data_IF_086444280968
#
_entry.id   IF_086444280968
#
_cell.length_a   1.000
_cell.length_b   1.000
_cell.length_c   1.000
_cell.angle_alpha   90.00
_cell.angle_beta   90.00
_cell.angle_gamma   90.00
#
_symmetry.space_group_name_H-M   'P 1'
#
loop_
_entity.id
_entity.type
_entity.pdbx_description
1 polymer ?
#
# COMPACT_ATOMS: atom_id res chain seq x y z
N UNK A 1 55.88 29.09 4.47
CA UNK A 1 55.24 27.68 4.34
C UNK A 1 54.26 27.61 4.83
N UNK A 2 53.36 28.53 5.25
CA UNK A 2 51.52 28.33 5.73
C UNK A 2 50.51 28.29 4.30
N UNK A 3 51.28 28.90 3.09
CA UNK A 3 50.68 29.53 1.79
C UNK A 3 50.76 27.97 0.64
N UNK A 4 51.38 27.35 1.06
CA UNK A 4 51.71 25.76 0.22
C UNK A 4 50.64 24.60 0.62
N UNK A 5 50.20 24.52 2.27
CA UNK A 5 49.80 23.78 2.61
C UNK A 5 48.02 24.06 2.48
N UNK A 6 47.60 25.20 2.11
CA UNK A 6 46.07 25.64 1.91
C UNK A 6 46.45 25.09 0.50
N UNK A 7 46.70 25.49 -0.32
CA UNK A 7 46.91 25.18 -1.67
C UNK A 7 46.25 23.45 -2.08
N UNK A 8 47.18 22.59 -1.61
CA UNK A 8 47.63 20.82 -1.59
C UNK A 8 45.82 20.90 -0.95
N UNK A 9 45.39 21.06 0.13
CA UNK A 9 44.36 20.65 0.72
C UNK A 9 43.48 20.85 -0.17
N UNK A 10 43.54 22.19 -0.75
CA UNK A 10 42.01 22.53 -2.01
C UNK A 10 41.78 21.53 -3.05
N UNK A 11 43.05 21.02 -3.68
CA UNK A 11 43.18 20.26 -4.51
C UNK A 11 42.53 18.67 -4.21
N UNK A 12 42.83 18.26 -3.22
CA UNK A 12 42.74 16.94 -2.82
C UNK A 12 41.00 17.02 -2.72
N UNK A 13 40.55 18.26 -1.75
CA UNK A 13 39.23 18.13 -1.58
C UNK A 13 38.45 18.30 -2.92
N UNK A 14 39.21 18.87 -3.95
CA UNK A 14 37.96 19.25 -5.30
C UNK A 14 37.81 17.86 -6.10
N UNK A 15 39.15 16.99 -6.32
CA UNK A 15 39.65 15.83 -7.01
C UNK A 15 38.71 14.45 -5.64
N UNK A 16 37.89 14.74 -4.97
CA UNK A 16 37.34 13.75 -4.48
C UNK A 16 36.02 14.39 -4.13
N UNK A 17 35.24 15.02 -5.34
CA UNK A 17 34.49 15.78 -5.47
C UNK A 17 33.79 15.75 -7.07
N UNK A 18 35.04 14.40 -8.04
CA UNK A 18 34.58 14.69 -9.61
C UNK A 18 34.49 13.31 -9.83
N UNK A 19 34.47 12.32 -9.05
CA UNK A 19 34.34 11.12 -8.91
C UNK A 19 33.34 10.49 -8.50
N UNK A 20 32.04 10.54 -9.13
CA UNK A 20 30.91 9.25 -8.97
C UNK A 20 30.14 10.47 -10.19
N UNK A 21 30.63 9.86 -11.15
CA UNK A 21 29.28 10.14 -12.46
C UNK A 21 27.89 10.28 -11.96
N UNK A 22 27.10 11.18 -12.52
CA UNK A 22 25.70 10.88 -12.73
C UNK A 22 25.32 9.20 -13.40
N UNK A 23 25.11 8.50 -13.12
CA UNK A 23 24.64 7.46 -13.34
C UNK A 23 23.19 7.15 -12.77
N UNK A 24 22.37 7.57 -13.08
CA UNK A 24 20.84 7.63 -12.88
C UNK A 24 20.41 5.93 -12.65
N UNK A 25 20.66 5.42 -11.08
CA UNK A 25 20.79 4.26 -10.94
C UNK A 25 19.25 3.95 -10.95
N UNK A 26 18.43 3.91 -11.64
CA UNK A 26 17.00 3.23 -11.55
C UNK A 26 17.02 1.99 -11.21
N UNK A 27 18.09 1.68 -10.29
CA UNK A 27 18.05 0.34 -9.42
C UNK A 27 17.43 0.36 -8.34
N UNK A 28 16.81 1.85 -8.02
CA UNK A 28 16.93 1.53 -6.32
C UNK A 28 15.54 1.40 -6.19
N UNK A 29 14.41 0.65 -6.41
CA UNK A 29 13.30 -0.04 -6.32
C UNK A 29 12.71 -1.33 -6.26
N UNK A 30 13.85 -2.25 -6.45
CA UNK A 30 14.29 -3.48 -5.93
C UNK A 30 14.81 -4.56 -4.57
N UNK A 31 13.93 -4.85 -3.29
CA UNK A 31 14.33 -5.30 -2.53
C UNK A 31 15.34 -6.54 -2.65
N UNK A 32 15.09 -7.26 -3.25
CA UNK A 32 15.65 -8.45 -3.43
C UNK A 32 16.27 -8.86 -4.80
N UNK A 33 17.62 -9.82 -5.04
CA UNK A 33 18.58 -9.79 -5.80
C UNK A 33 18.32 -11.51 -6.36
N UNK A 34 18.14 -12.12 -7.22
CA UNK A 34 18.08 -13.30 -7.14
C UNK A 34 19.22 -13.83 -8.38
N UNK A 35 20.06 -14.19 -8.00
CA UNK A 35 21.18 -14.73 -8.84
C UNK A 35 20.66 -16.20 -9.19
N UNK A 36 20.71 -16.43 -10.46
CA UNK A 36 20.96 -18.01 -11.35
C UNK A 36 21.97 -18.53 -11.27
N UNK A 37 21.86 -19.55 -11.45
CA UNK A 37 23.32 -20.91 -12.04
C UNK A 37 23.72 -20.40 -12.87
N UNK A 38 23.19 -19.51 -14.29
CA UNK A 38 23.83 -19.25 -15.11
C UNK A 38 24.60 -17.90 -15.24
N UNK A 39 24.30 -16.70 -13.84
CA UNK A 39 24.69 -15.95 -13.88
C UNK A 39 23.98 -14.76 -14.14
N UNK A 40 22.33 -15.02 -14.67
CA UNK A 40 21.48 -14.08 -14.38
C UNK A 40 20.75 -13.39 -13.21
N UNK A 41 21.04 -12.61 -13.11
CA UNK A 41 19.97 -12.00 -12.56
C UNK A 41 18.67 -11.46 -12.40
N UNK A 42 17.86 -11.32 -11.33
CA UNK A 42 16.76 -11.11 -11.30
C UNK A 42 16.52 -10.34 -10.30
N UNK A 43 15.69 -8.83 -10.32
CA UNK A 43 15.83 -7.70 -9.26
C UNK A 43 14.17 -7.58 -9.11
N UNK A 44 13.62 -7.98 -7.98
CA UNK A 44 11.93 -7.56 -7.34
C UNK A 44 12.02 -7.87 -5.96
N UNK A 45 10.34 -8.22 -5.59
CA UNK A 45 10.48 -8.40 -4.46
C UNK A 45 9.82 -10.07 -4.61
N UNK A 46 10.14 -10.65 -3.58
CA UNK A 46 9.86 -12.29 -3.18
C UNK A 46 8.50 -12.21 -2.74
N UNK A 47 7.85 -12.45 -3.52
CA UNK A 47 6.42 -12.49 -2.73
C UNK A 47 5.91 -13.81 -2.65
N UNK A 48 6.52 -15.29 -2.46
CA UNK A 48 6.07 -16.83 -2.71
C UNK A 48 7.95 -16.90 -2.38
N UNK A 49 8.35 -17.79 -1.83
CA UNK A 49 9.46 -18.64 -1.34
C UNK A 49 9.27 -20.27 -0.47
N UNK A 50 9.58 -21.23 -1.62
CA UNK A 50 8.77 -22.67 -0.79
C UNK A 50 10.14 -23.65 -1.41
N UNK A 51 10.22 -24.92 -1.01
CA UNK A 51 11.15 -25.54 -1.37
C UNK A 51 11.60 -25.66 -2.87
N UNK A 52 10.45 -25.55 -4.07
CA UNK A 52 10.64 -25.83 -5.06
C UNK A 52 10.81 -24.68 -5.85
N UNK A 53 10.35 -23.06 -5.61
CA UNK A 53 10.32 -22.55 -6.50
C UNK A 53 10.33 -20.94 -5.16
N UNK A 54 11.01 -19.95 -5.90
CA UNK A 54 10.75 -18.10 -5.69
C UNK A 54 9.84 -17.58 -6.74
N UNK A 55 8.19 -17.09 -6.63
CA UNK A 55 7.92 -15.81 -6.99
C UNK A 55 8.33 -14.50 -6.71
N UNK A 56 9.03 -14.19 -7.90
CA UNK A 56 9.61 -12.37 -7.74
C UNK A 56 8.73 -11.67 -8.98
N UNK A 57 8.64 -10.67 -7.65
CA UNK A 57 7.55 -9.58 -8.56
C UNK A 57 8.64 -8.27 -8.66
N UNK A 58 8.38 -7.98 -10.55
CA UNK A 58 9.21 -7.11 -10.82
C UNK A 58 8.39 -5.64 -11.14
N UNK A 59 8.47 -4.74 -11.48
CA UNK A 59 8.17 -3.54 -11.94
C UNK A 59 6.83 -3.89 -12.66
N UNK A 60 6.18 -4.60 -13.33
CA UNK A 60 5.55 -4.45 -14.55
C UNK A 60 4.93 -6.58 -14.68
N UNK A 61 5.87 -6.86 -14.07
CA UNK A 61 5.61 -8.80 -14.30
C UNK A 61 6.12 -9.43 -12.97
N UNK A 62 5.90 -10.55 -13.16
CA UNK A 62 6.21 -11.69 -12.00
C UNK A 62 7.23 -13.18 -13.09
N UNK A 63 7.64 -13.20 -11.96
CA UNK A 63 8.71 -14.52 -12.30
C UNK A 63 8.73 -15.53 -11.45
N UNK A 64 8.18 -17.06 -12.09
CA UNK A 64 8.47 -17.93 -11.07
C UNK A 64 9.25 -18.34 -11.53
N UNK A 65 10.97 -18.57 -10.06
CA UNK A 65 12.62 -19.39 -10.32
C UNK A 65 12.17 -20.01 -9.92
N UNK A 66 12.56 -21.65 -10.64
CA UNK A 66 12.80 -22.99 -9.79
C UNK A 66 13.88 -22.70 -8.75
N UNK A 67 14.00 -23.17 -7.62
CA UNK A 67 15.20 -22.97 -6.71
C UNK A 67 16.19 -23.87 -6.59
N UNK A 68 16.14 -24.89 -7.93
CA UNK A 68 17.08 -25.56 -8.31
C UNK A 68 17.84 -24.54 -9.56
N UNK A 69 17.42 -23.57 -10.17
CA UNK A 69 18.01 -22.71 -10.70
C UNK A 69 19.01 -21.56 -10.52
N UNK A 70 18.47 -21.62 -8.57
CA UNK A 70 18.64 -20.32 -8.16
C UNK A 70 20.36 -20.60 -7.10
N UNK A 71 21.57 -20.20 -7.78
CA UNK A 71 22.45 -20.16 -7.28
C UNK A 71 22.37 -19.43 -5.75
N UNK A 72 21.95 -18.00 -5.58
CA UNK A 72 21.80 -17.13 -4.67
C UNK A 72 20.92 -16.56 -4.23
N UNK A 73 20.34 -15.81 -3.28
CA UNK A 73 19.18 -14.93 -3.14
C UNK A 73 20.29 -13.90 -1.94
N UNK A 74 20.25 -12.84 -2.83
CA UNK A 74 21.22 -11.59 -2.15
C UNK A 74 19.94 -11.30 -1.41
N UNK A 75 19.68 -10.91 -0.02
CA UNK A 75 19.06 -9.91 0.56
C UNK A 75 19.92 -8.72 1.02
N UNK A 76 20.54 -8.14 -0.21
CA UNK A 76 21.09 -7.04 0.01
C UNK A 76 19.84 -6.16 0.78
N UNK A 77 20.23 -5.40 2.49
CA UNK A 77 19.84 -4.60 2.66
C UNK A 77 19.59 -3.64 2.10
N UNK A 78 19.31 -3.23 0.68
CA UNK A 78 18.59 -2.00 0.10
C UNK A 78 17.63 -1.06 1.14
N UNK A 79 17.46 -1.65 2.50
CA UNK A 79 17.58 -0.81 3.58
C UNK A 79 17.42 0.72 3.80
N UNK A 80 17.74 1.20 1.98
CA UNK A 80 17.97 2.76 2.17
C UNK A 80 16.71 3.22 0.89
N UNK A 81 16.58 2.29 0.18
CA UNK A 81 15.15 2.49 -1.06
C UNK A 81 14.03 2.97 -0.49
N UNK A 82 13.29 2.27 0.31
CA UNK A 82 12.10 2.32 0.86
C UNK A 82 12.01 2.90 1.91
N UNK A 83 12.93 2.79 3.00
CA UNK A 83 13.31 4.00 4.28
C UNK A 83 13.68 5.34 3.61
N UNK A 84 13.74 5.71 2.76
CA UNK A 84 14.05 6.90 2.16
C UNK A 84 12.58 7.75 1.87
N UNK A 85 11.71 6.98 1.68
CA UNK A 85 10.40 7.36 1.53
C UNK A 85 9.55 7.61 2.78
N UNK A 86 10.10 6.62 3.61
CA UNK A 86 9.44 6.79 4.99
C UNK A 86 9.80 7.86 5.65
N UNK A 87 10.52 8.81 5.17
CA UNK A 87 11.35 9.98 6.15
C UNK A 87 11.04 11.24 5.21
N UNK A 88 10.15 11.08 4.25
CA UNK A 88 9.52 12.53 3.57
C UNK A 88 8.22 12.75 4.72
N UNK A 89 8.58 13.97 5.34
CA UNK A 89 7.19 14.22 6.19
C UNK A 89 5.84 14.59 5.04
N UNK A 90 6.27 15.12 3.73
CA UNK A 90 5.27 15.46 3.08
C UNK A 90 4.55 14.30 2.23
N UNK A 91 5.37 13.13 2.43
CA UNK A 91 4.74 11.90 1.79
C UNK A 91 3.48 11.19 3.31
N UNK A 92 2.30 10.38 2.50
CA UNK A 92 1.78 9.21 2.62
C UNK A 92 2.37 8.34 3.12
N UNK A 93 2.19 7.30 4.16
CA UNK A 93 2.71 6.76 4.44
C UNK A 93 2.96 5.50 3.12
N UNK A 94 3.83 4.52 3.04
CA UNK A 94 4.23 3.44 1.72
C UNK A 94 3.15 2.50 2.09
N UNK A 95 2.21 2.69 1.32
CA UNK A 95 1.33 1.35 1.41
C UNK A 95 1.57 0.22 1.09
N UNK A 96 2.41 0.16 0.32
CA UNK A 96 3.02 -1.14 -0.51
C UNK A 96 3.46 -2.12 0.53
N UNK A 97 4.58 -1.32 1.94
CA UNK A 97 5.07 -2.09 3.30
C UNK A 97 3.59 -2.49 3.74
N UNK A 98 2.89 -1.24 4.07
CA UNK A 98 1.97 -1.62 5.00
C UNK A 98 1.26 -2.79 4.36
N UNK A 99 0.62 -2.79 3.54
CA UNK A 99 -0.10 -3.98 2.56
C UNK A 99 0.99 -5.51 3.12
N UNK A 100 1.86 -5.38 2.05
CA UNK A 100 3.27 -6.56 2.52
C UNK A 100 2.85 -6.84 4.34
N UNK A 101 3.19 -5.70 5.41
CA UNK A 101 3.22 -6.61 6.58
C UNK A 101 1.77 -6.90 7.23
N UNK A 102 0.84 -6.50 6.71
CA UNK A 102 -0.78 -7.39 6.62
C UNK A 102 -0.60 -8.28 5.81
N UNK A 103 -0.25 -8.86 4.78
CA UNK A 103 0.24 -9.86 4.37
C UNK A 103 0.78 -10.89 5.07
N UNK A 104 1.69 -10.68 5.72
CA UNK A 104 3.21 -11.64 6.48
C UNK A 104 2.26 -11.27 8.25
N UNK A 105 1.94 -10.85 8.49
CA UNK A 105 1.23 -11.01 9.96
C UNK A 105 0.31 -12.15 10.05
N UNK A 106 0.58 -12.95 11.21
CA UNK A 106 -0.10 -14.34 11.22
C UNK A 106 -1.13 -13.96 11.63
N UNK A 107 -1.93 -12.89 11.89
CA UNK A 107 -3.25 -13.13 12.69
C UNK A 107 -4.01 -12.35 11.48
N UNK A 108 -3.37 -12.31 10.15
CA UNK A 108 -4.21 -11.77 9.40
C UNK A 108 -4.20 -13.82 8.37
N UNK A 109 -5.15 -14.40 8.32
CA UNK A 109 -6.04 -15.31 7.78
C UNK A 109 -6.35 -14.75 6.28
N UNK A 110 -6.68 -13.96 6.16
CA UNK A 110 -7.36 -13.37 4.50
C UNK A 110 -6.88 -12.11 4.23
N UNK A 111 -6.19 -12.04 2.87
CA UNK A 111 -5.93 -10.75 2.83
C UNK A 111 -6.09 -10.39 1.40
N UNK A 112 -7.29 -10.17 0.78
CA UNK A 112 -7.92 -9.97 -0.46
C UNK A 112 -8.44 -8.74 -1.22
N UNK A 113 -8.04 -8.30 -2.48
CA UNK A 113 -8.47 -7.36 -3.22
C UNK A 113 -10.13 -7.36 -3.40
N UNK A 114 -10.81 -6.43 -2.94
CA UNK A 114 -12.41 -6.58 -3.41
C UNK A 114 -12.48 -5.06 -4.47
N UNK A 115 -13.93 -4.86 -4.97
CA UNK A 115 -14.20 -3.95 -5.92
C UNK A 115 -14.12 -2.59 -4.75
N UNK A 116 -13.60 -1.58 -4.96
CA UNK A 116 -13.99 -0.28 -4.51
C UNK A 116 -15.48 0.15 -4.56
N UNK A 117 -15.88 0.45 -3.56
CA UNK A 117 -17.58 0.88 -3.41
C UNK A 117 -17.41 2.26 -3.70
N UNK A 118 -18.53 3.05 -4.04
CA UNK A 118 -19.21 3.76 -4.56
C UNK A 118 -19.50 4.91 -3.63
N UNK A 119 -18.27 5.75 -3.28
CA UNK A 119 -18.41 6.82 -2.32
C UNK A 119 -18.78 7.96 -3.02
N UNK A 120 -20.12 8.85 -2.37
CA UNK A 120 -20.68 9.98 -3.37
C UNK A 120 -20.78 11.29 -2.41
N UNK A 121 -20.21 11.16 -1.55
CA UNK A 121 -20.18 12.44 -0.32
C UNK A 121 -18.88 12.42 0.10
N UNK A 122 -18.45 13.48 0.77
CA UNK A 122 -17.80 13.45 1.99
C UNK A 122 -16.19 13.89 1.19
N UNK A 123 -15.19 13.71 1.83
CA UNK A 123 -13.46 14.32 1.58
C UNK A 123 -13.16 13.13 0.87
N UNK A 124 -13.97 12.19 0.67
CA UNK A 124 -13.10 11.02 -0.82
C UNK A 124 -14.10 10.78 -1.57
N UNK A 125 -15.57 11.73 -1.75
CA UNK A 125 -16.18 11.53 -3.22
C UNK A 125 -15.44 11.53 -4.61
N UNK A 126 -15.42 10.65 -4.99
CA UNK A 126 -15.27 10.64 -6.37
C UNK A 126 -13.74 10.46 -6.66
N UNK A 127 -12.84 9.62 -5.67
CA UNK A 127 -11.86 9.66 -5.57
C UNK A 127 -11.38 8.07 -5.97
N UNK A 128 -10.70 8.17 -6.95
CA UNK A 128 -10.49 6.40 -7.64
C UNK A 128 -9.50 5.80 -6.47
N UNK A 129 -9.93 4.54 -5.56
CA UNK A 129 -9.14 3.58 -5.03
C UNK A 129 -9.04 2.30 -5.18
N UNK A 130 -8.28 1.51 -4.16
CA UNK A 130 -7.78 -0.20 -3.96
C UNK A 130 -9.10 0.01 -3.12
N UNK A 131 -9.32 -1.54 -2.60
CA UNK A 131 -9.88 -1.75 -1.30
C UNK A 131 -9.22 -3.00 -1.28
N UNK A 132 -8.69 -3.69 -0.16
CA UNK A 132 -8.73 -5.01 0.18
C UNK A 132 -9.40 -5.22 1.82
N UNK A 133 -9.72 -6.20 1.60
CA UNK A 133 -10.58 -7.29 2.60
C UNK A 133 -9.32 -8.02 3.61
N UNK A 134 -9.53 -7.21 4.68
CA UNK A 134 -8.69 -7.94 5.76
C UNK A 134 -9.54 -8.81 6.60
N UNK A 135 -9.50 -10.59 6.54
CA UNK A 135 -10.14 -11.23 6.91
C UNK A 135 -11.60 -11.21 7.06
N UNK A 136 -12.12 -11.44 7.75
CA UNK A 136 -13.76 -11.48 8.01
C UNK A 136 -14.43 -10.35 7.65
N UNK A 137 -14.01 -8.96 8.61
CA UNK A 137 -14.42 -7.71 8.82
C UNK A 137 -13.70 -6.14 8.72
N UNK A 138 -12.37 -7.13 8.55
CA UNK A 138 -11.31 -5.42 8.09
C UNK A 138 -10.65 -5.18 6.71
N UNK A 139 -10.62 -3.82 6.52
CA UNK A 139 -10.69 -3.08 5.37
C UNK A 139 -9.58 -2.36 5.10
N UNK A 140 -8.50 -2.35 4.34
CA UNK A 140 -7.54 -1.59 4.25
C UNK A 140 -8.09 -0.66 2.97
N UNK A 141 -7.90 0.79 2.32
CA UNK A 141 -8.12 1.42 1.16
C UNK A 141 -7.16 2.32 1.09
N UNK A 142 -6.81 2.31 -0.38
CA UNK A 142 -5.79 3.23 -1.00
C UNK A 142 -6.13 4.19 -1.85
N UNK A 143 -6.15 5.31 -1.51
CA UNK A 143 -7.03 6.39 -2.92
C UNK A 143 -5.75 7.27 -3.55
N UNK A 144 -6.34 7.53 -4.68
CA UNK A 144 -5.55 8.45 -5.66
C UNK A 144 -4.46 7.28 -6.35
N UNK A 145 -3.40 7.96 -6.34
CA UNK A 145 -1.88 7.78 -7.15
C UNK A 145 -1.74 6.48 -6.36
N UNK A 146 -1.22 5.10 -6.40
CA UNK A 146 -0.97 4.28 -5.47
C UNK A 146 0.73 4.42 -5.65
N UNK A 147 1.60 5.69 -6.68
CA UNK A 147 2.81 5.32 -6.19
C UNK A 147 2.90 6.76 -5.36
N UNK A 148 1.89 7.73 -5.23
CA UNK A 148 2.03 8.55 -4.31
C UNK A 148 0.74 8.57 -3.32
N UNK A 149 0.43 7.97 -2.66
CA UNK A 149 -1.08 7.83 -2.35
C UNK A 149 -1.92 9.52 -1.55
N UNK A 150 -2.95 9.37 -2.04
CA UNK A 150 -3.54 10.77 -1.19
C UNK A 150 -4.16 10.64 -0.18
N UNK A 151 -4.71 9.51 0.27
CA UNK A 151 -4.94 8.75 1.44
C UNK A 151 -4.84 7.74 1.73
N UNK A 152 -4.69 7.29 2.52
CA UNK A 152 -4.44 5.54 3.53
C UNK A 152 -5.71 4.99 4.49
N UNK A 153 -6.38 4.18 4.53
CA UNK A 153 -7.51 4.10 5.31
C UNK A 153 -7.33 2.84 6.02
N UNK A 154 -7.39 2.41 6.82
CA UNK A 154 -7.83 0.87 7.85
C UNK A 154 -9.16 1.26 8.53
N UNK A 155 -9.96 0.14 8.65
CA UNK A 155 -11.03 -0.32 8.72
C UNK A 155 -11.91 -1.31 9.53
N UNK A 156 -12.61 -1.34 9.97
CA UNK A 156 -13.32 -2.38 10.08
C UNK A 156 -15.12 -2.31 10.53
N UNK A 157 -15.60 -3.32 9.84
CA UNK A 157 -17.10 -3.48 10.69
C UNK A 157 -17.34 -4.23 11.70
N UNK A 158 -16.89 -3.73 12.85
CA UNK A 158 -17.24 -4.53 14.19
C UNK A 158 -17.74 -3.72 14.97
N UNK A 159 -17.94 -4.03 15.93
CA UNK A 159 -18.83 -3.55 17.04
C UNK A 159 -18.55 -4.12 18.53
N UNK A 160 -18.60 -3.28 19.42
CA UNK A 160 -18.44 -2.97 21.13
C UNK A 160 -16.81 -3.72 21.02
N UNK A 161 -16.38 -4.52 22.52
CA UNK A 161 -15.07 -5.21 22.49
C UNK A 161 -13.86 -5.16 21.86
N UNK A 162 -14.78 -5.61 20.28
CA UNK A 162 -13.90 -6.29 19.30
C UNK A 162 -13.74 -4.74 18.21
N UNK A 163 -14.55 -4.18 18.41
CA UNK A 163 -14.10 -2.79 17.69
C UNK A 163 -12.77 -2.27 18.40
N UNK A 164 -12.86 -1.87 19.80
CA UNK A 164 -12.28 -1.46 21.04
C UNK A 164 -10.67 -1.63 20.41
N UNK A 165 -10.21 -2.99 20.96
CA UNK A 165 -9.49 -3.99 20.42
C UNK A 165 -8.77 -3.32 18.87
N UNK A 166 -9.62 -3.52 17.85
CA UNK A 166 -9.38 -3.65 16.42
C UNK A 166 -8.93 -1.91 16.26
N UNK A 167 -9.35 -0.78 16.88
CA UNK A 167 -8.64 0.36 16.98
C UNK A 167 -7.90 0.94 17.30
N UNK A 168 -7.69 -0.14 18.68
CA UNK A 168 -5.70 0.27 19.33
C UNK A 168 -4.89 -0.58 18.58
N UNK A 169 -5.20 -1.64 18.14
CA UNK A 169 -4.36 -2.21 16.75
C UNK A 169 -4.40 -1.29 15.62
N UNK A 170 -5.22 -0.80 14.91
CA UNK A 170 -5.16 -0.14 13.70
C UNK A 170 -4.35 1.02 13.63
N UNK A 171 -4.13 1.96 15.17
CA UNK A 171 -4.06 3.04 15.43
C UNK A 171 -2.13 2.76 16.02
N UNK A 172 -2.12 1.65 16.26
CA UNK A 172 -0.14 1.23 16.44
C UNK A 172 0.60 0.82 15.08
N UNK A 173 -0.48 -0.06 14.24
CA UNK A 173 -0.18 -0.02 12.79
C UNK A 173 0.35 0.85 12.13
N UNK A 174 -0.23 2.13 12.15
CA UNK A 174 -0.23 3.41 10.97
C UNK A 174 0.94 4.43 12.14
N UNK A 175 1.18 3.87 13.38
CA UNK A 175 2.25 4.71 13.93
C UNK A 175 3.65 4.48 13.87
N UNK A 176 3.44 2.75 13.31
CA UNK A 176 4.13 2.20 12.24
C UNK A 176 5.72 2.74 11.36
N UNK A 177 4.53 3.66 10.85
CA UNK A 177 4.87 4.12 9.49
C UNK A 177 4.92 5.25 9.10
N UNK A 178 4.40 6.09 10.27
CA UNK A 178 4.70 7.80 10.70
C UNK A 178 6.33 7.77 11.01
N UNK A 179 6.88 8.06 10.24
CA UNK A 179 8.38 8.46 10.79
C UNK A 179 8.73 9.82 12.24
N UNK A 180 7.97 11.14 11.94
CA UNK A 180 8.14 11.79 12.60
C UNK A 180 7.16 11.71 14.10
N UNK A 181 8.12 12.50 15.10
CA UNK A 181 7.20 12.34 16.52
C UNK A 181 6.02 12.51 16.37
N UNK A 182 6.02 13.56 15.55
CA UNK A 182 4.98 15.10 15.69
C UNK A 182 3.57 14.13 14.69
N UNK A 183 4.11 13.40 14.41
CA UNK A 183 3.23 12.22 13.28
C UNK A 183 2.38 11.54 14.19
N UNK A 184 3.08 11.11 14.74
CA UNK A 184 2.80 9.73 15.84
C UNK A 184 1.89 10.68 16.59
N UNK A 185 2.53 11.50 18.13
CA UNK A 185 2.21 12.55 18.77
C UNK A 185 0.37 13.05 18.03
N UNK A 186 0.06 13.47 16.87
CA UNK A 186 -0.94 13.69 16.05
C UNK A 186 -2.35 12.78 16.14
N UNK A 187 -1.44 11.62 15.64
CA UNK A 187 -2.52 10.12 15.81
C UNK A 187 -2.98 9.76 17.10
N UNK A 188 -2.18 9.71 17.72
CA UNK A 188 -2.29 9.06 19.48
C UNK A 188 -3.23 11.04 20.17
N UNK A 189 -3.45 11.76 19.71
CA UNK A 189 -4.66 12.70 19.72
C UNK A 189 -6.28 12.60 19.10
N UNK A 190 -5.99 11.71 18.50
CA UNK A 190 -7.55 11.32 17.83
C UNK A 190 -8.13 10.74 19.02
N UNK A 191 -9.35 10.55 19.15
CA UNK A 191 -10.63 10.04 19.73
C UNK A 191 -11.17 8.79 18.89
N UNK A 192 -10.50 7.71 19.24
CA UNK A 192 -11.11 6.74 18.71
C UNK A 192 -12.09 6.35 18.89
N UNK A 193 -13.07 6.78 19.85
CA UNK A 193 -14.73 6.46 20.11
C UNK A 193 -15.20 7.61 20.11
N UNK A 194 -14.72 8.73 19.45
CA UNK A 194 -15.66 9.92 18.59
C UNK A 194 -16.85 9.61 18.11
N UNK A 195 -18.34 9.87 18.68
CA UNK A 195 -19.00 9.41 18.20
C UNK A 195 -19.57 10.16 16.79
N UNK A 196 -19.19 11.03 16.03
CA UNK A 196 -19.25 11.44 15.17
C UNK A 196 -18.12 12.18 14.15
N UNK A 197 -17.16 11.04 14.57
CA UNK A 197 -15.45 11.28 14.37
C UNK A 197 -14.82 11.98 14.99
N UNK A 198 -13.55 12.56 14.49
CA UNK A 198 -12.47 13.71 14.80
C UNK A 198 -11.70 13.67 14.06
N UNK A 199 -10.72 14.88 13.83
CA UNK A 199 -9.72 15.01 12.87
C UNK A 199 -8.63 15.81 13.58
N UNK A 200 -7.25 15.79 13.26
CA UNK A 200 -6.81 16.40 13.83
C UNK A 200 -5.43 16.58 12.50
N UNK A 201 -4.56 18.24 12.29
CA UNK A 201 -3.73 18.21 10.99
C UNK A 201 -2.09 18.59 11.40
N UNK A 202 -2.08 17.99 10.71
CA UNK A 202 0.17 18.25 11.24
C UNK A 202 0.44 18.39 9.77
N UNK A 203 1.17 19.66 9.52
CA UNK A 203 1.37 19.99 7.98
C UNK A 203 0.59 19.92 7.08
N UNK A 204 1.07 19.32 5.69
CA UNK A 204 -0.55 19.01 4.56
C UNK A 204 -1.37 18.09 4.68
N UNK A 205 -1.02 16.91 6.34
CA UNK A 205 -1.84 15.94 6.05
C UNK A 205 -3.16 16.23 7.75
N UNK A 206 -4.05 15.70 7.04
CA UNK A 206 -5.15 15.38 7.98
C UNK A 206 -5.24 14.13 8.72
N UNK A 207 -5.21 13.85 9.68
CA UNK A 207 -5.32 12.40 10.72
C UNK A 207 -6.58 12.35 11.03
N UNK A 208 -7.79 11.43 10.55
CA UNK A 208 -9.05 11.90 10.93
C UNK A 208 -9.60 10.37 11.29
N UNK A 209 -10.61 9.72 11.95
CA UNK A 209 -11.03 9.01 12.82
C UNK A 209 -12.91 8.91 12.14
N UNK A 210 -13.34 8.45 11.34
CA UNK A 210 -14.52 8.25 11.10
C UNK A 210 -15.78 7.07 11.88
N UNK A 211 -16.68 7.81 12.44
CA UNK A 211 -17.69 6.82 13.42
C UNK A 211 -18.97 5.90 12.28
N UNK A 212 -18.88 4.98 12.85
CA UNK A 212 -19.89 4.18 12.30
C UNK A 212 -21.05 4.83 11.82
N UNK A 213 -21.21 5.79 11.91
CA UNK A 213 -22.76 6.54 12.14
C UNK A 213 -22.81 7.73 11.11
N UNK A 214 -21.29 7.71 10.63
CA UNK A 214 -21.53 9.17 9.75
C UNK A 214 -21.94 8.42 8.40
N UNK A 215 -22.78 8.85 7.60
CA UNK A 215 -23.18 7.86 6.23
C UNK A 215 -22.22 8.05 5.51
N UNK A 216 -21.24 8.08 5.14
CA UNK A 216 -19.85 8.21 4.28
C UNK A 216 -19.30 6.91 5.03
N UNK A 217 -19.59 6.73 5.76
CA UNK A 217 -18.64 5.03 6.88
C UNK A 217 -19.12 3.70 6.36
N UNK A 218 -20.37 3.65 5.71
CA UNK A 218 -21.75 2.89 5.75
C UNK A 218 -21.30 1.67 6.83
N UNK A 219 -21.22 2.45 8.08
CA UNK A 219 -21.28 1.37 9.22
C UNK A 219 -20.29 0.69 9.53
N UNK A 220 -19.39 1.34 9.19
CA UNK A 220 -17.69 0.80 9.38
C UNK A 220 -17.00 1.87 10.02
N UNK A 221 -16.30 1.71 10.81
CA UNK A 221 -15.36 2.76 11.56
C UNK A 221 -14.08 2.80 11.11
N UNK A 222 -13.65 3.86 10.69
CA UNK A 222 -12.27 3.80 9.79
C UNK A 222 -11.33 4.87 10.34
N UNK A 223 -9.73 4.99 10.97
CA UNK A 223 -8.98 5.40 10.75
C UNK A 223 -8.25 6.07 9.19
N UNK A 224 -8.08 7.12 9.36
CA UNK A 224 -7.31 7.65 7.74
C UNK A 224 -6.07 8.77 7.97
N UNK A 225 -5.28 8.75 7.43
CA UNK A 225 -3.92 9.55 6.88
C UNK A 225 -4.32 10.70 5.88
N UNK A 226 -4.40 11.23 5.13
CA UNK A 226 -4.64 11.85 3.75
C UNK A 226 -4.09 13.34 3.80
N UNK A 227 -3.55 13.72 2.77
CA UNK A 227 -3.35 15.30 2.24
C UNK A 227 -4.77 15.62 1.22
N UNK A 228 -5.21 16.76 1.80
CA UNK A 228 -6.50 17.38 1.11
C UNK A 228 -5.83 17.64 -0.45
N UNK A 229 -5.00 18.35 -0.72
CA UNK A 229 -4.37 18.72 -1.89
C UNK A 229 -4.28 17.53 -2.89
N UNK A 230 -3.53 16.42 -2.26
CA UNK A 230 -3.41 15.19 -3.53
C UNK A 230 -4.66 14.54 -3.54
N UNK A 231 -5.46 14.45 -2.28
CA UNK A 231 -6.91 13.99 -2.96
C UNK A 231 -7.79 15.07 -4.09
N UNK A 232 -8.19 16.30 -3.86
CA UNK A 232 -8.36 17.00 -4.78
C UNK A 232 -7.97 17.28 -6.41
N UNK A 233 -6.49 16.84 -6.39
CA UNK A 233 -5.81 16.28 -7.78
C UNK A 233 -6.35 14.89 -7.86
N UNK A 234 -6.78 14.14 -7.18
CA UNK A 234 -7.46 12.67 -7.58
C UNK A 234 -8.63 12.51 -8.16
N UNK A 235 -8.98 13.26 -7.46
CA UNK A 235 -10.86 13.32 -8.14
C UNK A 235 -11.04 13.84 -9.36
N UNK A 236 -11.97 12.26 -9.60
CA UNK A 236 -12.22 12.26 -11.22
C UNK A 236 -14.29 12.77 -11.47
N UNK A 237 -14.45 12.55 -12.52
CA UNK A 237 -15.80 12.93 -12.62
C UNK A 237 -16.87 11.93 -12.17
N UNK A 238 -17.96 12.13 -11.83
CA UNK A 238 -18.84 11.10 -11.59
C UNK A 238 -18.89 9.90 -12.11
N UNK A 239 -19.15 10.34 -13.63
CA UNK A 239 -19.45 9.14 -14.63
C UNK A 239 -18.48 8.27 -15.00
N UNK A 240 -16.79 9.21 -14.85
CA UNK A 240 -15.73 8.07 -14.17
C UNK A 240 -15.73 6.90 -13.41
N UNK A 241 -15.83 7.81 -12.04
CA UNK A 241 -15.77 7.38 -10.79
C UNK A 241 -16.57 5.85 -10.26
N UNK A 242 -18.18 6.18 -11.40
CA UNK A 242 -19.02 5.40 -11.16
C UNK A 242 -18.57 4.01 -12.35
N UNK A 243 -17.95 4.24 -13.21
CA UNK A 243 -16.98 3.31 -14.41
C UNK A 243 -16.36 1.92 -13.76
N UNK A 244 -15.58 2.66 -12.25
CA UNK A 244 -14.45 1.89 -11.31
C UNK A 244 -15.03 1.12 -10.08
N UNK A 245 -15.96 1.74 -9.69
CA UNK A 245 -16.64 1.45 -8.16
C UNK A 245 -18.27 0.92 -8.48
N UNK A 246 -18.38 0.00 -7.37
CA UNK A 246 -19.57 -1.07 -7.48
C UNK A 246 -20.36 -0.47 -6.00
N UNK A 247 -21.46 -0.13 -6.29
CA UNK A 247 -22.37 0.31 -5.27
C UNK A 247 -21.93 -0.50 -3.89
N UNK A 248 -22.15 -0.04 -2.81
CA UNK A 248 -21.70 -0.73 -1.46
C UNK A 248 -22.19 -2.54 -0.71
N UNK A 249 -23.69 -2.37 -1.37
CA UNK A 249 -24.63 -3.37 -1.82
C UNK A 249 -23.98 -4.94 -2.24
N UNK A 250 -23.75 -4.87 -3.70
CA UNK A 250 -23.00 -5.35 -4.35
C UNK A 250 -21.72 -6.12 -3.81
N UNK A 251 -20.79 -5.03 -3.22
CA UNK A 251 -19.67 -5.73 -2.65
C UNK A 251 -19.77 -5.99 -1.02
N UNK A 252 -20.49 -5.62 -0.33
CA UNK A 252 -20.90 -6.33 1.08
C UNK A 252 -21.99 -5.99 1.71
N UNK A 253 -22.45 -7.28 2.62
CA UNK A 253 -23.96 -7.16 2.99
C UNK A 253 -23.76 -6.60 4.17
N UNK A 254 -25.18 -6.54 4.68
CA UNK A 254 -25.64 -5.02 5.79
C UNK A 254 -24.29 -5.26 7.02
N UNK A 255 -24.44 -6.26 7.27
CA UNK A 255 -23.36 -6.50 8.34
C UNK A 255 -21.53 -6.82 7.95
N UNK A 256 -21.65 -5.97 6.77
CA UNK A 256 -19.82 -5.69 6.50
C UNK A 256 -19.14 -6.72 6.10
N UNK A 257 -20.08 -8.16 5.87
CA UNK A 257 -19.08 -8.91 5.12
C UNK A 257 -19.14 -8.91 4.19
N UNK A 258 -18.22 -9.22 3.24
CA UNK A 258 -18.07 -9.20 1.67
C UNK A 258 -18.60 -10.41 1.33
N UNK A 259 -19.12 -10.26 0.00
CA UNK A 259 -20.33 -11.21 -0.71
C UNK A 259 -19.67 -12.29 -2.06
N UNK A 260 -19.44 -13.44 -1.00
CA UNK A 260 -19.08 -14.56 -1.97
C UNK A 260 -19.73 -15.01 -2.69
N UNK A 261 -20.83 -14.69 -2.49
CA UNK A 261 -22.34 -15.15 -3.78
C UNK A 261 -22.07 -15.13 -5.03
N UNK A 262 -21.27 -13.69 -5.12
CA UNK A 262 -20.79 -13.07 -6.41
C UNK A 262 -19.45 -12.62 -6.88
N UNK A 263 -18.70 -13.41 -6.10
CA UNK A 263 -17.25 -13.53 -6.30
C UNK A 263 -16.50 -13.76 -7.58
N UNK A 264 -17.35 -14.35 -8.43
CA UNK A 264 -16.41 -14.31 -10.03
C UNK A 264 -16.92 -12.80 -10.62
N UNK A 265 -18.27 -12.43 -10.29
CA UNK A 265 -18.89 -10.69 -10.81
C UNK A 265 -17.70 -9.82 -10.19
N UNK A 266 -17.11 -10.37 -9.07
CA UNK A 266 -16.26 -9.32 -8.58
C UNK A 266 -14.90 -9.38 -9.09
N UNK A 267 -14.65 -10.36 -9.75
CA UNK A 267 -12.97 -11.01 -10.15
C UNK A 267 -13.32 -10.68 -11.68
N UNK A 268 -14.56 -10.78 -12.25
CA UNK A 268 -14.73 -9.96 -13.67
C UNK A 268 -14.36 -8.45 -13.48
N UNK A 269 -15.06 -7.71 -12.70
CA UNK A 269 -15.19 -6.34 -12.41
C UNK A 269 -13.87 -5.53 -12.03
N UNK A 270 -12.90 -6.15 -11.63
CA UNK A 270 -11.89 -5.76 -10.76
C UNK A 270 -10.39 -5.91 -11.88
N UNK A 271 -10.55 -7.14 -12.96
CA UNK A 271 -9.84 -7.02 -14.01
C UNK A 271 -10.40 -6.09 -15.37
N UNK A 272 -11.55 -5.72 -15.84
CA UNK A 272 -12.04 -4.53 -16.46
C UNK A 272 -11.45 -3.47 -15.85
N UNK A 273 -11.92 -3.02 -14.70
CA UNK A 273 -11.35 -2.15 -14.16
C UNK A 273 -9.76 -1.94 -13.77
N UNK A 274 -8.90 -2.63 -13.39
CA UNK A 274 -8.04 -2.89 -13.43
C UNK A 274 -6.83 -2.53 -15.28
N UNK A 275 -8.06 -3.44 -16.54
CA UNK A 275 -7.72 -3.08 -17.44
C UNK A 275 -7.49 -1.25 -18.08
N UNK A 276 -8.27 -0.99 -17.26
CA UNK A 276 -8.70 0.53 -17.67
C UNK A 276 -7.46 1.58 -16.73
N UNK A 277 -7.20 1.40 -15.69
CA UNK A 277 -6.13 1.76 -15.17
C UNK A 277 -4.78 1.46 -15.89
N UNK A 278 -4.34 0.35 -16.71
CA UNK A 278 -2.99 0.32 -16.96
C UNK A 278 -2.50 1.57 -18.24
N UNK A 279 -1.64 2.10 -17.74
CA UNK A 279 -1.18 3.22 -18.18
C UNK A 279 -1.54 4.14 -17.53
N UNK A 280 -2.31 4.69 -16.68
CA UNK A 280 -2.86 5.41 -15.87
C UNK A 280 -1.96 5.48 -14.16
N UNK A 281 -2.26 4.22 -13.65
CA UNK A 281 -1.68 3.37 -12.21
C UNK A 281 -0.48 2.31 -13.21
N UNK A 282 0.61 2.46 -12.55
CA UNK A 282 1.44 0.94 -12.61
C UNK A 282 1.18 0.07 -12.03
N UNK A 283 1.09 -1.34 -12.36
CA UNK A 283 0.00 -3.08 -12.43
C UNK A 283 -0.07 -2.77 -11.04
N UNK A 284 -1.08 -2.80 -10.19
CA UNK A 284 -1.97 -2.94 -9.22
C UNK A 284 -1.99 -4.49 -9.65
N UNK A 285 -1.20 -5.65 -8.43
CA UNK A 285 -1.71 -6.75 -8.21
C UNK A 285 -2.25 -7.02 -6.86
N UNK A 286 -3.37 -7.14 -7.08
CA UNK A 286 -4.16 -8.27 -5.64
C UNK A 286 -3.60 -9.26 -5.33
N UNK A 287 -3.43 -9.93 -4.31
CA UNK A 287 -3.46 -11.13 -3.89
C UNK A 287 -4.15 -11.75 -2.72
N UNK A 288 -4.54 -13.21 -2.42
CA UNK A 288 -5.02 -13.90 -1.50
C UNK A 288 -4.07 -14.95 -1.28
N UNK A 289 -4.78 -15.72 0.26
CA UNK A 289 -4.36 -16.69 0.40
C UNK A 289 -5.05 -18.03 -0.10
N UNK A 290 -4.77 -19.09 -0.45
CA UNK A 290 -5.78 -19.96 -0.77
C UNK A 290 -5.96 -21.13 0.67
N UNK A 291 -6.88 -22.08 0.06
CA UNK A 291 -7.17 -22.70 1.52
C UNK A 291 -5.58 -23.86 1.97
N UNK A 292 -4.46 -23.73 1.36
CA UNK A 292 -3.37 -24.07 1.51
C UNK A 292 -2.56 -23.01 2.40
N UNK A 293 -2.68 -21.91 2.53
CA UNK A 293 -1.87 -21.00 2.88
C UNK A 293 -0.76 -20.27 2.49
N UNK A 294 -1.14 -20.54 0.69
CA UNK A 294 0.09 -20.33 -0.03
C UNK A 294 -0.54 -18.84 -0.59
N UNK A 295 0.25 -18.14 -0.70
CA UNK A 295 -0.25 -16.20 -0.93
C UNK A 295 0.31 -16.89 -2.52
N UNK A 296 -1.48 -16.24 -3.46
CA UNK A 296 -1.88 -16.46 -4.51
C UNK A 296 -1.90 -15.14 -5.50
N UNK A 297 -1.19 -14.35 -6.31
CA UNK A 297 -1.82 -13.30 -7.09
C UNK A 297 -2.96 -13.25 -8.00
N UNK A 298 -4.06 -12.31 -7.57
CA UNK A 298 -5.11 -12.13 -8.68
C UNK A 298 -4.73 -12.11 -9.91
N UNK A 299 -4.37 -13.17 -10.34
CA UNK A 299 -4.30 -13.23 -12.04
C UNK A 299 -5.78 -13.43 -12.75
N UNK A 300 -5.61 -11.85 -13.91
CA UNK A 300 -6.33 -12.04 -14.41
C UNK A 300 -6.80 -13.37 -14.80
N UNK A 301 -8.12 -13.87 -15.58
CA UNK A 301 -8.17 -15.44 -16.27
C UNK A 301 -8.13 -15.49 -17.40
N UNK A 302 -7.26 -17.07 -16.97
CA UNK A 302 -6.80 -17.69 -18.20
C UNK A 302 -8.43 -17.74 -19.11
N UNK A 303 -8.21 -16.97 -20.05
CA UNK A 303 -9.07 -17.56 -21.05
C UNK A 303 -9.70 -19.21 -21.62
N UNK A 304 -10.78 -19.54 -20.78
CA UNK A 304 -11.54 -20.54 -21.17
C UNK A 304 -12.63 -20.32 -22.38
#
# INVERSE_FOLDING_TARGET
MKKFLIKNIIIILLSLLMSCTAGQSFDRLFPDTIIMNDGTQYRGLIIKNNAKEVVLQEKKTEITLSKAAIKRIDDTNSTMAYFADLVDSNKAPCWRMMVQDLRCNDAVKSFIQIPATTINKGYLKNVPYLSFHVNQRGEMNIYGDPNNPACVELGAYLRGARLKKFQELARSFFAGYISSRSGIATLYQLNLNSPKGNEKRLGCFIYKVMSPSEPEAHGGWWISIYNPVLLAKARVSDEEYHRITLPCHEVRTKDGLVRHDIEEKHGRFLNKSMMRWLGKIPGLRGFYRNGDDELRVVETPRSS
#
